data_IF_210143725917
#
_entry.id   IF_210143725917
#
_cell.length_a   1.000
_cell.length_b   1.000
_cell.length_c   1.000
_cell.angle_alpha   90.00
_cell.angle_beta   90.00
_cell.angle_gamma   90.00
#
_symmetry.space_group_name_H-M   'P 1'
#
loop_
_entity.id
_entity.type
_entity.pdbx_description
1 polymer ?
#
# COMPACT_ATOMS: atom_id res chain seq x y z
N UNK A 1 12.95 7.57 30.52
CA UNK A 1 11.44 8.13 30.18
C UNK A 1 10.09 7.22 28.89
N UNK A 2 9.39 6.69 29.00
CA UNK A 2 8.50 5.75 28.54
C UNK A 2 8.46 6.33 26.80
N UNK A 3 8.75 5.55 25.56
CA UNK A 3 8.46 6.14 24.61
C UNK A 3 7.34 5.01 24.04
N UNK A 4 6.52 6.32 23.49
CA UNK A 4 4.83 5.23 23.01
C UNK A 4 5.62 4.79 21.67
N UNK A 5 4.86 3.64 21.16
CA UNK A 5 5.23 2.81 20.03
C UNK A 5 3.56 3.16 19.22
N UNK A 6 3.63 3.27 18.48
CA UNK A 6 2.12 3.33 17.35
C UNK A 6 2.17 3.01 16.30
N UNK A 7 1.33 2.06 15.97
CA UNK A 7 1.03 1.46 15.03
C UNK A 7 -0.21 1.84 14.03
N UNK A 8 -0.10 2.16 12.35
CA UNK A 8 -1.15 2.89 12.03
C UNK A 8 -1.54 2.35 11.09
N UNK A 9 -2.87 1.25 10.75
CA UNK A 9 -3.17 0.60 9.51
C UNK A 9 -4.22 1.17 9.17
N UNK A 10 -5.26 0.82 7.63
CA UNK A 10 -5.79 1.64 6.82
C UNK A 10 -6.96 1.57 7.41
N UNK A 11 -7.44 1.60 8.72
CA UNK A 11 -8.49 1.82 9.16
C UNK A 11 -8.59 3.23 10.13
N UNK A 12 -7.34 3.58 10.01
CA UNK A 12 -6.87 4.68 10.86
C UNK A 12 -7.34 5.88 9.56
N UNK A 13 -7.31 5.71 8.34
CA UNK A 13 -7.52 6.75 7.11
C UNK A 13 -9.03 5.90 6.92
N UNK A 14 -9.37 5.58 7.02
CA UNK A 14 -10.99 5.48 6.77
C UNK A 14 -11.88 5.72 7.53
N UNK A 15 -11.48 5.93 9.25
CA UNK A 15 -11.63 6.51 10.07
C UNK A 15 -11.44 8.37 9.89
N UNK A 16 -10.94 8.88 9.08
CA UNK A 16 -10.41 10.52 8.84
C UNK A 16 -11.48 10.77 7.63
N UNK A 17 -11.96 9.82 6.95
CA UNK A 17 -12.87 9.89 5.83
C UNK A 17 -12.26 9.24 4.41
N UNK A 18 -10.52 9.02 4.04
CA UNK A 18 -10.38 8.84 3.05
C UNK A 18 -10.71 7.79 2.09
N UNK A 19 -10.72 7.21 0.77
CA UNK A 19 -11.23 6.24 0.91
C UNK A 19 -10.31 5.37 -0.03
N UNK A 20 -9.72 4.65 1.12
CA UNK A 20 -7.97 4.27 0.79
C UNK A 20 -8.24 2.65 0.67
N UNK A 21 -9.20 2.23 0.86
CA UNK A 21 -9.74 0.98 0.49
C UNK A 21 -9.08 -0.14 -1.43
N UNK A 22 -8.71 -1.11 -1.78
CA UNK A 22 -8.36 -1.14 -2.55
C UNK A 22 -9.88 -1.38 -3.66
N UNK A 23 -11.16 -1.50 -2.94
CA UNK A 23 -11.85 -1.38 -3.72
C UNK A 23 -12.75 0.09 -4.31
N UNK A 24 -12.19 0.89 -3.73
CA UNK A 24 -12.44 1.99 -3.72
C UNK A 24 -11.58 2.34 -5.18
N UNK A 25 -10.41 2.12 -5.20
CA UNK A 25 -9.84 2.56 -5.89
C UNK A 25 -9.50 1.52 -7.38
N UNK A 26 -10.29 0.14 -7.59
CA UNK A 26 -10.77 -0.70 -8.30
C UNK A 26 -11.99 -0.24 -9.13
N UNK A 27 -12.68 0.65 -8.22
CA UNK A 27 -13.43 1.13 -8.41
C UNK A 27 -13.38 3.06 -9.69
N UNK A 28 -12.39 3.51 -9.30
CA UNK A 28 -12.03 5.15 -9.96
C UNK A 28 -11.37 4.42 -11.22
N UNK A 29 -11.07 5.89 -11.82
CA UNK A 29 -11.07 6.12 -12.53
C UNK A 29 -9.21 5.81 -12.89
N UNK A 30 -8.79 5.68 -11.89
CA UNK A 30 -7.23 5.20 -11.69
C UNK A 30 -7.07 3.64 -11.88
N UNK A 31 -7.61 2.68 -11.95
CA UNK A 31 -8.04 1.57 -12.22
C UNK A 31 -7.07 0.89 -13.42
N UNK A 32 -6.35 0.49 -13.29
CA UNK A 32 -5.55 1.00 -14.97
C UNK A 32 -6.55 -0.21 -15.90
N UNK A 33 -6.85 0.52 -17.09
CA UNK A 33 -7.28 -0.43 -18.22
C UNK A 33 -6.49 -1.29 -19.05
N UNK A 34 -7.03 -2.64 -19.46
CA UNK A 34 -5.82 -3.45 -19.78
C UNK A 34 -5.47 -3.25 -20.87
N UNK A 35 -4.01 -3.35 -20.63
CA UNK A 35 -3.32 -3.11 -22.60
C UNK A 35 -4.55 -3.58 -23.80
N UNK A 36 -4.26 -2.22 -24.81
CA UNK A 36 -5.15 -2.54 -26.01
C UNK A 36 -4.61 -3.80 -26.50
N UNK A 37 -5.26 -4.75 -26.86
CA UNK A 37 -4.19 -6.19 -26.90
C UNK A 37 -3.65 -5.71 -28.34
N UNK A 38 -2.35 -6.14 -27.91
CA UNK A 38 -1.39 -6.18 -29.21
C UNK A 38 -2.18 -6.41 -30.33
N UNK A 39 -2.21 -5.58 -31.29
CA UNK A 39 -3.10 -5.53 -32.40
C UNK A 39 -3.18 -6.65 -33.23
N UNK A 40 -1.65 -7.26 -32.93
CA UNK A 40 -1.14 -8.64 -33.47
C UNK A 40 -1.98 -9.69 -33.18
N UNK A 41 -1.86 -9.76 -31.92
CA UNK A 41 -2.66 -11.17 -30.94
C UNK A 41 -3.63 -11.41 -30.12
N UNK A 42 -4.59 -10.25 -30.35
CA UNK A 42 -5.52 -10.00 -29.36
C UNK A 42 -5.74 -10.78 -27.84
N UNK A 43 -4.49 -11.13 -26.94
CA UNK A 43 -4.69 -12.08 -26.34
C UNK A 43 -4.80 -10.60 -24.97
N UNK A 44 -5.86 -10.57 -24.09
CA UNK A 44 -5.73 -9.36 -22.81
C UNK A 44 -4.88 -9.73 -22.30
N UNK A 45 -4.24 -9.13 -21.33
CA UNK A 45 -3.04 -9.42 -20.39
C UNK A 45 -3.82 -10.76 -19.06
N UNK A 46 -3.08 -11.65 -18.91
CA UNK A 46 -3.96 -12.85 -17.93
C UNK A 46 -4.36 -12.23 -16.61
N UNK A 47 -3.05 -11.03 -16.00
CA UNK A 47 -3.46 -10.66 -14.78
C UNK A 47 -4.51 -10.02 -14.70
N UNK A 48 -4.99 -8.70 -15.39
CA UNK A 48 -5.77 -7.97 -16.03
C UNK A 48 -7.09 -8.21 -15.84
N UNK A 49 -7.25 -9.53 -16.59
CA UNK A 49 -8.26 -10.31 -17.01
C UNK A 49 -8.53 -11.21 -15.49
N UNK A 50 -7.85 -11.77 -14.95
CA UNK A 50 -7.79 -12.18 -13.33
C UNK A 50 -8.59 -11.23 -12.52
N UNK A 51 -7.77 -9.93 -12.35
CA UNK A 51 -8.08 -9.15 -11.44
C UNK A 51 -9.45 -8.47 -11.48
N UNK A 52 -9.60 -8.30 -12.91
CA UNK A 52 -11.07 -7.81 -13.18
C UNK A 52 -11.95 -8.33 -13.31
N UNK A 53 -12.23 -10.14 -12.89
CA UNK A 53 -13.08 -11.16 -12.15
C UNK A 53 -13.32 -10.74 -11.30
N UNK A 54 -12.11 -10.29 -10.65
CA UNK A 54 -12.15 -10.74 -8.76
C UNK A 54 -12.52 -9.73 -8.12
N UNK A 55 -12.52 -8.17 -8.90
CA UNK A 55 -13.03 -7.15 -8.47
C UNK A 55 -14.42 -6.87 -8.82
N UNK A 56 -15.14 -7.40 -9.58
CA UNK A 56 -16.42 -7.65 -9.93
C UNK A 56 -16.86 -8.79 -9.09
N UNK A 57 -16.65 -9.64 -8.27
CA UNK A 57 -17.62 -10.82 -7.50
C UNK A 57 -17.56 -10.24 -6.44
N UNK A 58 -15.97 -9.58 -5.87
CA UNK A 58 -16.04 -9.38 -4.29
C UNK A 58 -16.69 -8.17 -3.96
N UNK A 59 -17.35 -8.16 -2.93
CA UNK A 59 -17.64 -7.23 -2.13
C UNK A 59 -16.45 -6.71 -1.52
N UNK A 60 -15.82 -7.01 -0.71
CA UNK A 60 -14.48 -6.54 -0.54
C UNK A 60 -13.03 -7.27 -1.10
N UNK A 61 -13.10 -6.11 -1.97
CA UNK A 61 -11.63 -6.91 -3.12
C UNK A 61 -10.12 -6.35 -2.13
N UNK A 62 -9.40 -7.82 -1.82
CA UNK A 62 -8.50 -7.50 -1.90
C UNK A 62 -7.28 -7.55 -2.50
N UNK A 63 -6.72 -6.68 -2.59
CA UNK A 63 -5.47 -6.66 -4.53
C UNK A 63 -4.63 -7.48 -4.01
N UNK A 64 -3.77 -7.55 -2.49
CA UNK A 64 -2.51 -7.98 -2.69
C UNK A 64 -2.65 -9.68 -2.36
N UNK A 65 -3.88 -10.04 -1.84
CA UNK A 65 -4.32 -11.72 -1.61
C UNK A 65 -4.97 -11.36 -2.94
N UNK A 66 -5.37 -10.71 -3.68
CA UNK A 66 -5.81 -11.44 -5.64
C UNK A 66 -4.53 -11.63 -6.02
N UNK A 67 -3.15 -11.00 -5.74
CA UNK A 67 -2.07 -10.77 -6.77
C UNK A 67 -1.33 -12.20 -6.20
N UNK A 68 -1.65 -12.59 -5.00
CA UNK A 68 -0.74 -14.21 -4.51
C UNK A 68 -1.55 -15.02 -5.31
N UNK A 69 -2.66 -15.25 -4.81
CA UNK A 69 -3.88 -16.02 -5.94
C UNK A 69 -3.23 -16.72 -6.99
N UNK A 70 -3.16 -15.02 -7.96
CA UNK A 70 -3.18 -14.88 -9.31
C UNK A 70 -1.36 -15.88 -9.69
N UNK A 71 -0.60 -15.16 -8.63
CA UNK A 71 1.08 -15.71 -9.02
C UNK A 71 1.03 -17.24 -8.38
N UNK A 72 0.64 -17.85 -7.59
CA UNK A 72 0.37 -19.17 -6.99
C UNK A 72 -0.35 -20.26 -8.06
N UNK A 73 -1.21 -19.81 -8.59
CA UNK A 73 -2.36 -20.80 -9.33
C UNK A 73 -2.34 -20.22 -10.58
N UNK A 74 -1.72 -19.06 -11.18
CA UNK A 74 -2.42 -18.63 -12.74
C UNK A 74 -0.94 -18.45 -13.18
N UNK A 75 0.09 -17.93 -12.31
CA UNK A 75 1.27 -17.30 -12.88
C UNK A 75 2.18 -18.61 -13.65
N UNK A 76 2.68 -18.56 -15.09
CA UNK A 76 3.56 -19.19 -15.42
C UNK A 76 4.58 -18.32 -15.95
N UNK A 77 5.50 -18.98 -16.41
CA UNK A 77 6.89 -17.95 -16.83
C UNK A 77 6.45 -17.90 -18.06
N UNK A 78 5.43 -18.02 -19.22
CA UNK A 78 5.16 -17.39 -19.99
C UNK A 78 4.63 -16.26 -20.47
N UNK A 79 3.81 -16.29 -19.18
CA UNK A 79 2.86 -15.00 -18.91
C UNK A 79 3.72 -13.99 -18.02
N UNK A 80 4.61 -14.15 -17.30
CA UNK A 80 5.11 -13.28 -16.03
C UNK A 80 5.72 -12.00 -16.93
N UNK A 81 6.18 -11.97 -17.85
CA UNK A 81 6.49 -10.50 -18.25
C UNK A 81 5.77 -9.45 -18.60
N UNK A 82 4.50 -10.26 -19.15
CA UNK A 82 3.47 -9.28 -19.52
C UNK A 82 2.22 -9.15 -17.98
N UNK A 83 1.97 -10.29 -17.13
CA UNK A 83 1.64 -9.59 -16.12
C UNK A 83 2.48 -9.03 -14.81
N UNK A 84 3.83 -9.15 -15.09
CA UNK A 84 4.88 -7.75 -14.24
C UNK A 84 4.57 -6.34 -15.11
N UNK A 85 4.09 -6.54 -16.01
CA UNK A 85 4.32 -4.93 -16.63
C UNK A 85 2.42 -4.24 -16.24
N UNK A 86 1.88 -5.52 -16.59
CA UNK A 86 0.34 -4.27 -15.84
C UNK A 86 0.59 -4.61 -14.02
N UNK A 87 0.88 -5.20 -13.34
CA UNK A 87 1.25 -5.13 -11.80
C UNK A 87 2.07 -3.98 -11.34
N UNK A 88 3.03 -3.75 -12.38
CA UNK A 88 4.01 -1.80 -12.23
C UNK A 88 3.17 -1.11 -12.61
N UNK A 89 2.16 -1.78 -13.41
CA UNK A 89 0.53 -0.20 -13.75
C UNK A 89 0.17 0.05 -12.47
N UNK A 90 -0.07 -0.95 -11.69
CA UNK A 90 -1.13 -1.27 -11.26
C UNK A 90 -0.68 -0.11 -9.71
N UNK A 91 0.56 -0.53 -9.41
CA UNK A 91 1.49 -0.08 -8.09
C UNK A 91 1.53 1.09 -8.53
N UNK A 92 1.72 2.16 -10.05
CA UNK A 92 1.87 3.35 -9.94
C UNK A 92 0.52 4.32 -10.21
N UNK A 93 -0.35 3.47 -11.02
CA UNK A 93 -2.17 3.83 -10.74
C UNK A 93 -2.62 3.81 -9.37
N UNK A 94 -2.12 2.99 -8.62
CA UNK A 94 -2.10 2.92 -7.04
C UNK A 94 -1.53 4.02 -6.02
N UNK A 95 -0.26 4.28 -6.33
CA UNK A 95 0.12 5.60 -6.01
C UNK A 95 -0.39 7.28 -6.30
N UNK A 96 -0.76 7.28 -7.92
CA UNK A 96 -1.37 8.33 -7.76
C UNK A 96 -2.73 8.30 -7.50
N UNK A 97 -3.43 7.25 -7.60
CA UNK A 97 -4.96 7.56 -6.51
C UNK A 97 -4.87 7.76 -5.48
N UNK A 98 -3.79 7.24 -4.26
CA UNK A 98 -4.05 8.06 -2.89
C UNK A 98 -3.09 9.24 -3.19
N UNK A 99 -2.55 9.68 -3.47
CA UNK A 99 -2.13 11.03 -3.98
C UNK A 99 -3.41 11.85 -3.85
N UNK A 100 -4.01 11.54 -4.90
CA UNK A 100 -4.95 12.35 -5.36
C UNK A 100 -6.00 12.34 -4.13
N UNK A 101 -6.43 11.05 -3.49
CA UNK A 101 -7.73 11.36 -2.31
C UNK A 101 -6.75 11.82 -0.61
N UNK A 102 -5.80 11.55 -0.68
CA UNK A 102 -4.80 12.64 -0.03
C UNK A 102 -5.03 14.13 -0.04
N UNK A 103 -5.07 14.44 -1.32
CA UNK A 103 -4.83 16.44 -1.34
C UNK A 103 -6.25 16.28 -1.25
N UNK A 104 -7.17 15.78 -2.40
CA UNK A 104 -8.39 16.35 -2.01
C UNK A 104 -9.42 15.74 -0.43
N UNK A 105 -8.69 15.52 0.19
CA UNK A 105 -9.24 14.75 1.83
C UNK A 105 -10.33 15.91 2.62
N UNK A 106 -11.31 15.60 2.66
CA UNK A 106 -11.84 16.19 3.89
C UNK A 106 -12.25 15.26 5.37
N UNK A 107 -11.30 15.85 5.98
CA UNK A 107 -10.99 15.56 7.45
C UNK A 107 -12.19 15.49 7.91
N UNK A 108 -12.42 14.36 8.77
CA UNK A 108 -13.20 14.17 9.60
C UNK A 108 -13.07 14.22 11.23
N UNK A 109 -13.38 15.50 11.41
CA UNK A 109 -12.64 16.29 12.76
C UNK A 109 -13.29 15.53 14.42
N UNK A 110 -14.26 14.93 13.67
CA UNK A 110 -15.11 14.66 14.84
C UNK A 110 -14.62 12.63 15.06
N UNK A 111 -13.96 12.07 14.28
CA UNK A 111 -13.63 10.73 14.38
C UNK A 111 -12.64 10.48 15.20
N UNK A 112 -12.65 9.00 15.98
CA UNK A 112 -11.66 8.77 16.76
C UNK A 112 -10.16 8.68 16.36
N UNK A 113 -10.20 8.59 14.66
CA UNK A 113 -8.51 8.80 14.41
C UNK A 113 -7.97 10.24 14.61
N UNK A 114 -9.01 11.44 14.66
CA UNK A 114 -8.33 12.70 14.86
C UNK A 114 -8.59 12.83 16.08
N UNK A 115 -9.11 12.45 16.92
CA UNK A 115 -9.31 12.19 18.37
C UNK A 115 -8.08 11.78 18.75
N UNK A 116 -7.55 10.90 18.27
CA UNK A 116 -6.20 10.25 18.55
C UNK A 116 -5.38 10.67 18.49
N UNK A 117 -4.89 11.42 17.16
CA UNK A 117 -3.80 12.27 16.79
C UNK A 117 -3.81 13.94 17.86
N UNK A 118 -4.98 14.20 18.04
CA UNK A 118 -4.77 14.99 19.28
C UNK A 118 -4.33 14.60 20.17
N UNK A 119 -4.21 13.53 20.97
CA UNK A 119 -4.21 12.53 22.05
C UNK A 119 -2.25 12.78 22.06
N UNK A 120 -2.04 11.94 20.99
CA UNK A 120 -0.47 11.82 20.71
C UNK A 120 0.27 13.22 20.36
N UNK A 121 -0.46 14.56 20.19
CA UNK A 121 0.56 15.94 19.96
C UNK A 121 0.46 15.75 21.74
N UNK A 122 0.01 15.82 22.70
CA UNK A 122 0.02 15.88 23.87
C UNK A 122 1.32 14.92 24.88
N UNK A 123 1.50 13.77 23.66
CA UNK A 123 2.92 13.00 24.25
C UNK A 123 3.97 13.46 24.27
N UNK A 124 5.00 13.75 25.21
CA UNK A 124 6.14 13.96 24.79
C UNK A 124 7.33 12.97 24.65
N UNK A 125 6.90 11.70 23.67
CA UNK A 125 7.78 11.37 22.68
C UNK A 125 7.22 10.01 22.41
N UNK A 126 7.37 10.07 21.08
CA UNK A 126 6.58 8.58 20.49
C UNK A 126 7.07 8.62 18.89
N UNK A 127 6.85 7.45 19.18
CA UNK A 127 7.29 6.90 17.28
C UNK A 127 6.00 5.93 16.62
N UNK A 128 5.65 6.44 15.32
CA UNK A 128 4.42 6.07 14.61
C UNK A 128 4.68 4.97 13.38
N UNK A 129 4.56 3.90 13.31
CA UNK A 129 4.58 2.65 12.30
C UNK A 129 3.55 2.86 11.55
N UNK A 130 3.64 3.24 10.64
CA UNK A 130 2.51 3.43 9.04
C UNK A 130 2.71 2.32 8.45
N UNK A 131 1.43 1.56 8.27
CA UNK A 131 1.61 0.74 7.23
C UNK A 131 0.53 1.26 5.82
N UNK A 132 0.09 2.52 6.17
CA UNK A 132 -0.66 3.06 5.10
C UNK A 132 0.58 3.38 4.07
N UNK A 133 -0.10 4.04 2.55
CA UNK A 133 0.64 4.72 1.94
C UNK A 133 0.67 6.06 1.94
N UNK A 134 -0.31 6.52 2.56
CA UNK A 134 -0.57 7.78 2.78
C UNK A 134 0.09 8.15 3.18
N UNK A 135 0.66 10.01 3.14
CA UNK A 135 1.87 10.92 3.89
C UNK A 135 0.96 11.38 5.05
N UNK A 136 0.71 10.99 6.25
CA UNK A 136 0.26 12.18 7.04
C UNK A 136 0.60 13.48 6.90
N UNK A 137 1.40 13.62 6.91
CA UNK A 137 1.95 15.58 6.66
C UNK A 137 0.91 15.74 5.88
N UNK A 138 0.81 15.46 4.28
CA UNK A 138 0.80 16.33 3.61
C UNK A 138 -1.03 16.00 3.28
N UNK A 139 -1.77 15.24 4.48
CA UNK A 139 -3.29 15.70 4.27
C UNK A 139 -3.63 16.81 4.67
N UNK A 140 -4.60 17.59 4.13
CA UNK A 140 -5.08 18.89 4.13
C UNK A 140 -5.85 18.88 5.48
N UNK A 141 -5.63 20.09 5.98
CA UNK A 141 -6.65 20.23 7.36
C UNK A 141 -6.27 19.46 8.96
N UNK A 142 -4.90 18.02 8.32
CA UNK A 142 -4.78 17.23 9.43
C UNK A 142 -4.02 17.95 10.83
N UNK A 143 -3.65 17.78 11.93
CA UNK A 143 -3.09 18.29 12.75
C UNK A 143 -1.92 18.06 12.71
N UNK A 144 -0.78 18.80 12.46
CA UNK A 144 0.64 18.61 12.26
C UNK A 144 1.29 18.25 13.86
N UNK A 145 1.95 17.39 13.63
CA UNK A 145 2.67 16.52 14.76
C UNK A 145 3.95 17.31 15.19
N UNK A 146 4.56 17.54 15.81
CA UNK A 146 5.64 18.50 16.22
C UNK A 146 7.46 17.21 16.12
N UNK A 147 7.82 17.73 14.94
CA UNK A 147 8.43 16.39 14.22
C UNK A 147 9.94 16.86 14.89
N UNK A 148 10.27 15.47 14.98
CA UNK A 148 12.12 14.92 14.48
C UNK A 148 11.67 14.01 13.40
N UNK A 149 12.37 13.96 12.68
CA UNK A 149 12.15 13.14 11.30
C UNK A 149 12.06 11.69 11.36
N UNK A 150 12.77 11.84 12.68
CA UNK A 150 12.17 9.80 13.60
C UNK A 150 11.10 9.64 14.04
N UNK A 151 10.25 10.35 14.13
CA UNK A 151 8.71 9.95 14.23
C UNK A 151 7.76 9.25 13.64
N UNK A 152 8.31 9.32 12.20
CA UNK A 152 7.29 8.67 11.65
C UNK A 152 8.12 7.45 10.85
N UNK A 153 7.86 5.85 10.38
CA UNK A 153 8.43 4.79 9.56
C UNK A 153 7.08 4.55 8.76
N UNK A 154 7.31 4.85 7.73
CA UNK A 154 6.00 4.55 6.46
C UNK A 154 6.38 2.76 6.33
N UNK A 155 6.11 2.21 6.71
CA UNK A 155 6.93 0.34 6.58
C UNK A 155 6.39 -0.33 5.20
N UNK A 156 5.76 0.47 4.36
CA UNK A 156 5.47 0.09 2.64
C UNK A 156 5.72 1.14 1.80
N UNK A 157 6.18 2.37 2.08
CA UNK A 157 6.58 3.37 1.58
C UNK A 157 5.36 4.41 1.86
N UNK A 158 5.63 5.32 0.92
CA UNK A 158 4.99 6.57 1.01
C UNK A 158 4.39 6.93 -0.21
N UNK A 159 3.68 7.59 -0.57
CA UNK A 159 3.02 8.11 -2.28
C UNK A 159 3.71 9.22 -1.97
N UNK A 160 3.87 10.20 -1.07
CA UNK A 160 5.06 11.56 -1.42
C UNK A 160 6.21 11.07 -1.91
N UNK A 161 6.68 9.62 -1.11
CA UNK A 161 7.79 9.78 -1.90
C UNK A 161 8.71 9.00 -3.10
N UNK A 162 6.95 8.45 -3.49
CA UNK A 162 6.90 7.62 -4.93
C UNK A 162 7.34 6.26 -4.74
N UNK A 163 7.59 5.71 -3.44
CA UNK A 163 8.45 4.59 -2.91
C UNK A 163 7.10 3.36 -2.33
N UNK A 164 5.79 3.41 -2.72
CA UNK A 164 4.75 2.30 -2.14
C UNK A 164 5.66 1.40 -2.75
N UNK A 165 5.07 0.30 -1.33
CA UNK A 165 5.41 -0.89 -1.80
C UNK A 165 3.92 -2.35 -1.76
N UNK A 166 3.32 -2.19 -3.08
CA UNK A 166 2.55 -3.27 -3.02
C UNK A 166 2.97 -4.59 -3.12
N UNK A 167 2.52 -5.43 -2.74
CA UNK A 167 2.47 -6.72 -3.11
C UNK A 167 2.49 -8.31 -2.00
N UNK A 168 3.29 -8.75 -1.76
CA UNK A 168 3.07 -10.43 -1.10
C UNK A 168 3.80 -10.61 -0.34
N UNK A 169 3.54 -10.59 1.20
CA UNK A 169 4.34 -10.52 1.60
C UNK A 169 5.36 -12.10 2.50
N UNK A 170 4.33 -13.04 1.80
CA UNK A 170 4.71 -14.75 2.14
C UNK A 170 5.43 -15.28 0.98
N UNK A 171 6.49 -15.93 0.67
CA UNK A 171 7.12 -16.60 -0.03
C UNK A 171 6.89 -18.44 -0.58
N UNK A 172 5.96 -18.47 0.53
CA UNK A 172 5.85 -20.23 0.19
C UNK A 172 4.59 -20.44 -0.56
N UNK A 173 5.28 -21.15 -1.55
CA UNK A 173 4.27 -22.07 -2.71
C UNK A 173 4.81 -21.47 -3.96
N UNK A 174 5.24 -20.46 -3.83
CA UNK A 174 5.86 -19.54 -5.47
C UNK A 174 6.43 -20.79 -6.36
N UNK A 175 5.80 -20.86 -7.33
CA UNK A 175 6.21 -21.83 -8.66
C UNK A 175 6.95 -21.51 -9.66
N UNK A 176 7.23 -20.07 -9.83
CA UNK A 176 8.39 -19.14 -10.50
C UNK A 176 8.79 -18.45 -9.90
N UNK A 177 10.29 -18.41 -10.08
CA UNK A 177 11.06 -17.09 -9.71
C UNK A 177 10.59 -16.08 -10.42
N UNK A 178 10.39 -15.69 -12.07
CA UNK A 178 9.70 -14.57 -12.25
C UNK A 178 8.78 -13.88 -11.59
N UNK A 179 8.21 -14.46 -10.73
CA UNK A 179 6.72 -13.24 -9.70
C UNK A 179 7.79 -12.75 -8.86
N UNK A 180 8.84 -13.55 -8.36
CA UNK A 180 9.48 -12.40 -7.27
C UNK A 180 9.70 -11.07 -6.86
N UNK A 181 9.28 -9.96 -8.43
CA UNK A 181 9.06 -8.85 -7.92
C UNK A 181 7.53 -8.28 -7.40
N UNK A 182 6.52 -9.31 -6.86
CA UNK A 182 5.20 -8.98 -6.88
C UNK A 182 5.51 -9.45 -5.56
N UNK A 183 6.65 -9.74 -5.10
CA UNK A 183 7.02 -9.99 -3.64
C UNK A 183 7.99 -9.21 -2.83
N UNK A 184 7.01 -8.52 -1.58
CA UNK A 184 7.98 -7.64 -0.48
C UNK A 184 9.24 -7.61 0.02
N UNK A 185 9.48 -8.55 0.11
CA UNK A 185 10.14 -9.12 0.51
C UNK A 185 11.54 -9.68 -0.26
N UNK A 186 11.23 -9.31 -1.82
CA UNK A 186 12.40 -9.56 -2.67
C UNK A 186 12.42 -8.11 -3.16
N UNK A 187 11.90 -6.63 -2.54
CA UNK A 187 12.47 -5.95 -3.25
C UNK A 187 13.53 -5.17 -2.67
N UNK A 188 14.31 -4.64 -3.31
CA UNK A 188 15.25 -3.67 -2.92
C UNK A 188 14.76 -2.41 -1.43
N UNK A 189 14.28 -1.79 -1.93
CA UNK A 189 13.38 -0.64 -1.50
C UNK A 189 12.66 -1.40 -0.17
N UNK A 190 12.35 -2.13 0.10
CA UNK A 190 11.42 -2.94 1.25
C UNK A 190 12.13 -3.24 2.41
N UNK A 191 11.98 -2.01 3.43
CA UNK A 191 12.63 -2.08 4.81
C UNK A 191 11.86 -2.49 5.55
N UNK A 192 10.71 -3.83 5.28
CA UNK A 192 10.17 -4.57 6.57
C UNK A 192 10.73 -4.18 7.81
N UNK A 193 9.65 -4.93 8.57
CA UNK A 193 10.75 -5.29 10.33
C UNK A 193 12.13 -5.82 10.67
N UNK A 194 13.20 -4.65 9.76
CA UNK A 194 14.23 -5.19 9.83
C UNK A 194 15.44 -5.32 11.75
N UNK A 195 15.01 -6.58 11.59
CA UNK A 195 15.30 -6.50 13.08
C UNK A 195 16.49 -6.06 13.70
N UNK A 196 17.28 -5.51 12.65
CA UNK A 196 18.48 -4.66 13.05
C UNK A 196 18.67 -3.50 13.18
N UNK A 197 17.58 -2.64 13.13
CA UNK A 197 17.05 -1.91 13.37
C UNK A 197 16.30 -1.44 15.00
N UNK A 198 15.56 -2.86 15.28
CA UNK A 198 14.69 -2.73 16.37
C UNK A 198 15.54 -3.15 17.78
N UNK A 199 17.53 -3.64 17.12
CA UNK A 199 18.40 -4.30 18.22
C UNK A 199 19.14 -2.80 18.63
N UNK A 200 18.90 -2.22 17.95
CA UNK A 200 19.83 -0.61 18.03
C UNK A 200 19.08 0.57 19.06
N UNK A 201 17.72 0.60 19.25
CA UNK A 201 17.02 1.19 20.22
C UNK A 201 16.60 0.37 21.43
N UNK A 202 17.20 -0.94 22.13
CA UNK A 202 17.12 -1.48 23.08
C UNK A 202 18.27 -1.34 23.74
N UNK A 203 19.28 -0.94 22.91
CA UNK A 203 20.48 -0.57 23.34
C UNK A 203 21.20 0.82 24.13
N UNK A 204 20.04 1.67 24.62
CA UNK A 204 20.09 3.12 25.49
C UNK A 204 19.57 2.88 26.72
#
# INVERSE_FOLDING_TARGET
MSQCTIILGNGFDLDLGLKTKFSDFAKSDYWPMPDEADEKNKISNPLSKFLDNKKNKEYWFDLEGALREYALRYGTKYNAESSLKYYERIEKSLCEYIKQEQQNAKIRKESMAYDFIKAVQSCKSFHIYSFNYTDFDSIPDMLRLSRKDEVFSYIHGSVNANNIILGIDELNGLKEDSYKKMYKVWRDDYQGFNSKKIKKSSEI
#
